data_IF_288322213980
#
_entry.id   IF_288322213980
#
_cell.length_a   1.000
_cell.length_b   1.000
_cell.length_c   1.000
_cell.angle_alpha   90.00
_cell.angle_beta   90.00
_cell.angle_gamma   90.00
#
_symmetry.space_group_name_H-M   'P 1'
#
loop_
_entity.id
_entity.type
_entity.pdbx_description
1 polymer ?
#
# COMPACT_ATOMS: atom_id res chain seq x y z
N UNK A 1 -4.32 -17.33 -18.35
CA UNK A 1 -3.38 -17.21 -17.26
C UNK A 1 -3.19 -15.93 -17.31
N UNK A 2 -3.46 -15.14 -16.09
CA UNK A 2 -3.11 -13.87 -15.75
C UNK A 2 -1.88 -13.93 -14.93
N UNK A 3 -1.00 -13.33 -14.81
CA UNK A 3 0.52 -12.92 -14.36
C UNK A 3 0.09 -11.68 -13.29
N UNK A 4 -0.10 -12.08 -11.97
CA UNK A 4 0.06 -11.28 -10.79
C UNK A 4 1.46 -10.53 -10.57
N UNK A 5 1.73 -9.66 -10.63
CA UNK A 5 3.09 -8.83 -10.19
C UNK A 5 3.04 -7.53 -9.09
N UNK A 6 1.75 -7.15 -8.89
CA UNK A 6 1.53 -6.58 -7.26
C UNK A 6 2.50 -7.17 -6.05
N UNK A 7 2.96 -6.15 -5.24
CA UNK A 7 3.12 -6.72 -3.67
C UNK A 7 2.29 -7.26 -3.46
N UNK A 8 2.74 -8.75 -2.76
CA UNK A 8 1.93 -10.09 -2.23
C UNK A 8 0.68 -9.40 -1.37
N UNK A 9 1.14 -8.87 -0.37
CA UNK A 9 0.40 -8.33 0.55
C UNK A 9 -0.83 -7.00 0.19
N UNK A 10 -0.51 -6.51 -1.42
CA UNK A 10 -1.56 -5.68 -1.92
C UNK A 10 -2.36 -6.74 -3.10
N UNK A 11 -1.85 -7.85 -3.13
CA UNK A 11 -2.40 -9.11 -4.44
C UNK A 11 -3.75 -9.51 -4.06
N UNK A 12 -4.13 -9.71 -2.67
CA UNK A 12 -5.10 -10.35 -2.12
C UNK A 12 -6.43 -10.22 -2.61
N UNK A 13 -6.81 -8.32 -2.78
CA UNK A 13 -8.42 -8.39 -3.36
C UNK A 13 -8.60 -8.80 -4.56
N UNK A 14 -7.28 -8.57 -5.41
CA UNK A 14 -7.45 -9.18 -6.80
C UNK A 14 -7.43 -10.90 -7.18
N UNK A 15 -6.70 -11.36 -6.53
CA UNK A 15 -7.03 -12.66 -6.64
C UNK A 15 -8.50 -13.55 -6.24
N UNK A 16 -9.18 -13.23 -4.98
CA UNK A 16 -10.35 -13.11 -4.49
C UNK A 16 -11.54 -12.85 -5.74
N UNK A 17 -11.06 -11.46 -6.31
CA UNK A 17 -11.86 -11.47 -7.61
C UNK A 17 -11.30 -12.33 -8.73
N UNK A 18 -10.38 -12.47 -9.40
CA UNK A 18 -9.97 -13.54 -10.27
C UNK A 18 -10.87 -14.69 -9.68
N UNK A 19 -10.71 -15.62 -8.39
CA UNK A 19 -11.57 -17.28 -8.33
C UNK A 19 -12.34 -16.95 -8.38
N UNK A 20 -13.04 -15.86 -8.02
CA UNK A 20 -14.61 -15.45 -8.23
C UNK A 20 -14.97 -15.40 -9.50
N UNK A 21 -14.98 -15.14 -10.52
CA UNK A 21 -14.84 -15.06 -12.00
C UNK A 21 -14.08 -16.38 -13.08
N UNK A 22 -13.86 -17.44 -12.04
CA UNK A 22 -13.23 -18.61 -12.12
C UNK A 22 -11.94 -18.08 -13.52
N UNK A 23 -10.94 -17.56 -13.01
CA UNK A 23 -9.84 -16.66 -13.96
C UNK A 23 -8.76 -17.55 -13.51
N UNK A 24 -7.73 -18.50 -14.14
CA UNK A 24 -6.61 -19.02 -13.45
C UNK A 24 -5.13 -17.44 -13.12
N UNK A 25 -4.84 -17.93 -12.48
CA UNK A 25 -3.84 -16.85 -12.21
C UNK A 25 -2.54 -17.68 -11.51
N UNK A 26 -0.88 -16.50 -11.60
CA UNK A 26 0.52 -17.12 -11.02
C UNK A 26 0.72 -15.61 -10.32
N UNK A 27 0.89 -16.52 -9.24
CA UNK A 27 1.83 -15.09 -8.22
C UNK A 27 3.12 -14.68 -8.67
N UNK A 28 3.48 -14.00 -9.25
CA UNK A 28 4.91 -13.50 -9.07
C UNK A 28 4.86 -12.12 -8.38
N UNK A 29 5.15 -11.77 -7.66
CA UNK A 29 5.38 -10.61 -6.79
C UNK A 29 7.35 -10.11 -7.53
N UNK A 30 7.05 -8.88 -7.50
CA UNK A 30 8.14 -8.04 -8.44
C UNK A 30 8.51 -7.15 -7.70
N UNK A 31 8.21 -6.96 -6.83
CA UNK A 31 8.63 -5.79 -5.91
C UNK A 31 7.96 -5.99 -4.62
N UNK A 32 8.38 -5.41 -3.69
CA UNK A 32 8.01 -5.22 -1.99
C UNK A 32 7.82 -3.52 -2.03
N UNK A 33 6.94 -3.35 -0.67
CA UNK A 33 6.69 -1.85 0.04
C UNK A 33 7.75 -2.22 1.27
N UNK A 34 8.70 -1.28 1.39
CA UNK A 34 9.36 -1.47 2.60
C UNK A 34 9.20 0.19 3.31
N UNK A 35 8.90 0.23 4.57
CA UNK A 35 8.65 1.61 5.04
C UNK A 35 10.24 2.12 5.27
N UNK A 36 10.24 3.15 5.02
CA UNK A 36 11.84 4.11 5.34
C UNK A 36 11.76 4.66 6.27
N UNK A 37 12.67 4.73 7.14
CA UNK A 37 13.11 5.03 8.42
C UNK A 37 13.92 6.37 7.60
N UNK A 38 12.98 7.64 8.09
CA UNK A 38 13.09 8.79 8.00
C UNK A 38 12.97 9.76 8.94
N UNK A 39 13.68 10.93 9.43
CA UNK A 39 12.98 12.33 9.78
C UNK A 39 12.38 13.12 9.53
N UNK A 40 11.21 13.05 10.69
CA UNK A 40 10.63 14.42 10.01
C UNK A 40 10.65 15.59 9.99
N UNK A 41 10.41 16.03 8.72
CA UNK A 41 10.52 17.73 8.55
C UNK A 41 9.94 18.19 10.11
N UNK A 42 10.09 19.21 10.64
CA UNK A 42 9.91 20.18 11.59
C UNK A 42 9.30 21.12 10.71
N UNK A 43 8.49 21.12 9.33
CA UNK A 43 7.74 21.67 8.97
C UNK A 43 6.07 21.84 9.18
N UNK A 44 5.50 22.93 9.00
CA UNK A 44 4.13 23.13 8.84
C UNK A 44 3.56 23.15 7.49
N UNK A 45 2.81 22.35 7.03
CA UNK A 45 2.59 22.44 5.64
C UNK A 45 0.59 22.76 5.59
N UNK A 46 0.50 23.60 5.31
CA UNK A 46 -1.22 23.90 5.12
C UNK A 46 -1.89 22.50 4.83
N UNK A 47 -1.54 21.71 3.53
CA UNK A 47 -1.85 20.87 2.55
C UNK A 47 -0.98 19.34 2.79
N UNK A 48 -1.66 18.65 3.19
CA UNK A 48 -0.72 17.01 2.50
C UNK A 48 -1.61 16.55 2.03
N UNK A 49 -0.96 15.61 0.47
CA UNK A 49 -1.36 14.67 -0.42
C UNK A 49 -0.94 13.51 -0.10
N UNK A 50 -1.42 12.38 0.36
CA UNK A 50 -1.57 10.83 0.18
C UNK A 50 -1.56 10.61 -1.05
N UNK A 51 -0.74 9.91 -2.67
CA UNK A 51 -0.79 9.47 -3.38
C UNK A 51 -0.97 8.05 -3.59
N UNK A 52 -1.10 7.17 -2.36
CA UNK A 52 -0.79 5.74 -2.50
C UNK A 52 -1.45 5.28 -0.74
N UNK A 53 -2.21 4.15 -0.81
CA UNK A 53 -2.60 3.46 0.70
C UNK A 53 -1.12 3.24 1.30
N UNK A 54 -0.17 2.79 0.98
CA UNK A 54 0.93 2.48 1.79
C UNK A 54 1.54 4.13 2.27
N UNK A 55 1.35 5.14 1.68
CA UNK A 55 1.82 6.63 2.07
C UNK A 55 0.90 6.78 3.31
N UNK A 56 -0.39 6.60 3.39
CA UNK A 56 -1.51 6.65 4.43
C UNK A 56 -1.11 5.94 5.76
N UNK A 57 -0.69 4.41 5.13
CA UNK A 57 -0.46 3.87 6.52
C UNK A 57 0.89 3.99 7.27
N UNK A 58 2.04 4.25 6.61
CA UNK A 58 3.32 4.81 6.90
C UNK A 58 3.30 6.00 7.36
N UNK A 59 2.19 6.67 7.31
CA UNK A 59 2.28 8.43 7.95
C UNK A 59 1.89 8.28 8.71
N UNK A 60 0.70 7.50 8.83
CA UNK A 60 0.04 7.38 10.29
C UNK A 60 0.92 6.33 11.76
N UNK A 61 1.20 5.60 10.99
CA UNK A 61 2.42 5.03 12.02
C UNK A 61 4.06 5.58 12.53
N UNK A 62 4.02 6.71 11.22
CA UNK A 62 5.17 7.77 11.32
C UNK A 62 4.77 8.64 12.54
N UNK A 63 3.29 9.54 12.34
CA UNK A 63 3.13 10.83 13.23
C UNK A 63 2.01 10.17 14.67
N UNK A 64 1.22 8.92 14.22
CA UNK A 64 0.53 8.26 15.98
C UNK A 64 -0.52 8.97 15.86
N UNK A 65 -0.97 10.14 15.14
CA UNK A 65 -1.45 11.44 15.58
C UNK A 65 -2.71 12.15 13.77
N UNK A 66 -1.98 11.65 12.81
CA UNK A 66 -2.81 12.02 11.84
C UNK A 66 -4.20 11.92 11.68
N UNK A 67 -4.96 10.74 12.36
CA UNK A 67 -6.38 10.83 12.14
C UNK A 67 -7.01 10.17 13.44
N UNK A 68 -6.48 11.30 14.33
CA UNK A 68 -7.33 11.60 16.00
C UNK A 68 -8.25 12.30 15.51
N UNK A 69 -9.78 11.76 15.97
CA UNK A 69 -11.04 12.50 15.96
C UNK A 69 -11.10 12.94 17.31
#
# INVERSE_FOLDING_TARGET
VVLLTRPLKQSKKLQSLLNEASLEYVLFPAFEINKIDTVVPNETYDVIIFISVNAVIYSEEYFSQLFVE
#
